data_IF_413147358547
#
_entry.id   IF_413147358547
#
_cell.length_a   1.000
_cell.length_b   1.000
_cell.length_c   1.000
_cell.angle_alpha   90.00
_cell.angle_beta   90.00
_cell.angle_gamma   90.00
#
_symmetry.space_group_name_H-M   'P 1'
#
loop_
_entity.id
_entity.type
_entity.pdbx_description
1 polymer ?
#
# COMPACT_ATOMS: atom_id res chain seq x y z
N UNK A 1 3.87 -19.82 -1.81
CA UNK A 1 3.01 -19.37 -2.52
C UNK A 1 3.18 -18.71 -3.68
N UNK A 2 4.16 -19.30 -4.44
CA UNK A 2 4.78 -18.91 -5.80
C UNK A 2 4.78 -19.97 -6.33
N UNK A 3 3.80 -20.28 -7.57
CA UNK A 3 3.57 -21.60 -8.14
C UNK A 3 2.26 -21.67 -8.56
N UNK A 4 1.96 -21.13 -9.64
CA UNK A 4 1.67 -20.89 -11.10
C UNK A 4 1.68 -20.35 -11.81
N UNK A 5 2.98 -20.96 -12.82
CA UNK A 5 3.90 -20.85 -13.91
C UNK A 5 2.83 -21.00 -14.93
N UNK A 6 2.48 -19.53 -15.89
CA UNK A 6 1.51 -20.66 -17.06
C UNK A 6 0.00 -20.67 -16.69
N UNK A 7 -0.61 -19.99 -16.56
CA UNK A 7 -2.07 -20.31 -17.06
C UNK A 7 -2.68 -19.03 -17.45
N UNK A 8 -3.22 -19.10 -18.69
CA UNK A 8 -3.96 -18.05 -19.47
C UNK A 8 -4.03 -16.52 -18.55
N UNK A 9 -3.55 -15.67 -19.17
CA UNK A 9 -3.85 -14.20 -18.70
C UNK A 9 -5.12 -13.60 -19.09
N UNK A 10 -6.02 -14.28 -19.42
CA UNK A 10 -7.42 -13.87 -19.58
C UNK A 10 -8.05 -15.23 -19.46
N UNK A 11 -8.88 -14.95 -18.49
CA UNK A 11 -9.96 -16.17 -18.16
C UNK A 11 -11.30 -15.53 -18.41
N UNK A 12 -12.54 -16.22 -19.37
CA UNK A 12 -13.74 -15.77 -19.40
C UNK A 12 -14.52 -16.82 -18.50
N UNK A 13 -14.84 -16.14 -17.24
CA UNK A 13 -16.03 -16.72 -16.63
C UNK A 13 -17.41 -15.92 -16.39
N UNK A 14 -18.54 -16.44 -16.81
CA UNK A 14 -19.61 -15.36 -16.59
C UNK A 14 -19.73 -14.52 -17.08
N UNK A 15 -19.21 -14.15 -18.16
CA UNK A 15 -18.99 -12.95 -19.38
C UNK A 15 -18.78 -11.92 -18.50
N UNK A 16 -18.01 -12.00 -17.35
CA UNK A 16 -16.51 -11.36 -17.12
C UNK A 16 -14.77 -11.70 -17.60
N UNK A 17 -14.28 -10.58 -18.08
CA UNK A 17 -12.99 -10.81 -18.51
C UNK A 17 -12.11 -10.49 -17.29
N UNK A 18 -11.35 -11.49 -16.97
CA UNK A 18 -10.38 -11.59 -15.76
C UNK A 18 -8.97 -11.34 -16.73
N UNK A 19 -8.10 -9.79 -16.07
CA UNK A 19 -6.40 -10.09 -16.42
C UNK A 19 -6.47 -10.34 -15.20
N UNK A 20 -4.74 -10.60 -15.25
CA UNK A 20 -4.13 -10.04 -14.09
C UNK A 20 -2.86 -9.53 -14.50
N UNK A 21 -2.11 -9.30 -13.20
CA UNK A 21 -0.89 -8.19 -13.75
C UNK A 21 -0.85 -7.19 -14.61
N UNK A 22 -1.99 -6.91 -14.85
CA UNK A 22 -2.00 -5.01 -15.61
C UNK A 22 -1.10 -4.15 -14.74
N UNK A 23 -0.32 -3.42 -15.93
CA UNK A 23 0.31 -1.89 -15.04
C UNK A 23 -0.36 -1.02 -15.22
N UNK A 24 -0.09 -0.22 -14.30
CA UNK A 24 -1.08 0.93 -13.42
C UNK A 24 0.06 2.23 -13.83
N UNK A 25 -0.68 3.52 -13.96
CA UNK A 25 -0.19 4.52 -14.92
C UNK A 25 -1.22 5.43 -14.51
N UNK A 26 -0.96 6.16 -13.53
CA UNK A 26 -1.55 8.17 -13.86
C UNK A 26 -0.89 9.09 -13.47
N UNK A 27 -0.74 10.11 -14.14
CA UNK A 27 0.18 11.59 -14.70
C UNK A 27 -0.41 11.93 -13.31
N UNK A 28 -1.63 12.11 -13.28
CA UNK A 28 -3.17 13.39 -12.31
C UNK A 28 -1.86 12.70 -10.34
N UNK A 29 -2.08 11.42 -10.71
CA UNK A 29 -1.20 11.16 -8.80
C UNK A 29 0.33 11.09 -9.15
N UNK A 30 1.00 11.29 -10.23
CA UNK A 30 1.81 10.48 -10.15
C UNK A 30 2.64 9.08 -9.92
N UNK A 31 1.70 8.15 -10.29
CA UNK A 31 1.48 6.52 -9.30
C UNK A 31 1.99 5.69 -11.14
N UNK A 32 2.73 4.87 -10.93
CA UNK A 32 3.20 4.00 -11.09
C UNK A 32 2.58 2.56 -10.71
N UNK A 33 2.70 1.37 -11.24
CA UNK A 33 2.19 0.27 -10.45
C UNK A 33 1.89 -1.05 -11.19
N UNK A 34 1.41 -2.15 -10.47
CA UNK A 34 0.82 -3.62 -10.60
C UNK A 34 -0.31 -3.53 -10.77
N UNK A 35 -1.24 -4.09 -10.98
CA UNK A 35 -2.80 -4.56 -9.94
C UNK A 35 -2.60 -6.25 -9.77
N UNK A 36 -2.96 -6.80 -8.78
CA UNK A 36 -3.06 -8.26 -8.56
C UNK A 36 -3.60 -8.58 -10.15
N UNK A 37 -5.12 -8.25 -9.69
CA UNK A 37 -6.21 -9.25 -10.63
C UNK A 37 -7.45 -7.36 -11.34
N UNK A 38 -7.63 -7.86 -12.11
CA UNK A 38 -8.72 -6.60 -12.72
C UNK A 38 -9.73 -7.86 -13.17
N UNK A 39 -11.05 -7.74 -12.79
CA UNK A 39 -12.55 -8.03 -13.44
C UNK A 39 -12.97 -7.02 -14.05
N UNK A 40 -12.90 -6.89 -15.63
CA UNK A 40 -13.87 -5.96 -16.37
C UNK A 40 -15.09 -6.71 -16.50
N UNK A 41 -16.32 -5.79 -16.45
CA UNK A 41 -17.73 -6.46 -16.22
C UNK A 41 -18.41 -5.40 -17.60
N UNK A 42 -19.15 -5.93 -18.07
CA UNK A 42 -19.81 -5.44 -19.04
C UNK A 42 -20.96 -4.71 -18.61
N UNK A 43 -21.35 -2.98 -19.34
CA UNK A 43 -21.93 -2.67 -18.80
C UNK A 43 -22.70 -1.40 -20.27
N UNK A 44 -23.27 -1.74 -21.08
CA UNK A 44 -23.83 -1.39 -21.92
C UNK A 44 -22.77 -1.82 -23.29
N UNK A 45 -21.95 -0.96 -23.89
CA UNK A 45 -21.30 -1.13 -25.10
C UNK A 45 -19.36 -1.13 -23.95
N UNK A 46 -19.84 -0.77 -23.00
CA UNK A 46 -18.34 0.17 -21.85
C UNK A 46 -17.79 -1.55 -21.34
N UNK A 47 -16.89 -1.63 -21.08
CA UNK A 47 -15.89 -2.28 -20.13
C UNK A 47 -15.64 -1.07 -19.11
N UNK A 48 -16.04 -1.95 -17.84
CA UNK A 48 -15.84 -0.89 -16.61
C UNK A 48 -15.11 -2.46 -15.66
N UNK A 49 -13.45 -1.48 -15.05
CA UNK A 49 -12.64 -2.34 -14.54
C UNK A 49 -13.52 -2.60 -13.32
N UNK A 50 -12.63 -3.85 -12.45
CA UNK A 50 -13.15 -3.67 -10.99
C UNK A 50 -12.09 -4.45 -10.45
N UNK A 51 -10.94 -3.57 -9.81
CA UNK A 51 -9.67 -4.46 -9.10
C UNK A 51 -9.54 -4.91 -7.87
N UNK A 52 -9.06 -6.19 -7.91
CA UNK A 52 -9.23 -7.49 -7.04
C UNK A 52 -7.49 -7.05 -6.50
N UNK A 53 -7.77 -6.89 -5.28
CA UNK A 53 -6.03 -6.93 -4.27
C UNK A 53 -6.02 -8.45 -3.73
N UNK A 54 -5.18 -9.11 -3.78
CA UNK A 54 -4.58 -10.17 -3.04
C UNK A 54 -3.89 -9.80 -1.52
N UNK A 55 -4.40 -9.90 -0.19
CA UNK A 55 -3.35 -9.78 0.62
C UNK A 55 -3.52 -11.22 0.88
N UNK A 56 -1.93 -11.71 1.97
CA UNK A 56 -1.75 -12.68 2.20
C UNK A 56 -2.07 -12.87 3.73
N UNK A 57 -2.10 -11.58 4.18
CA UNK A 57 -2.50 -11.40 5.94
C UNK A 57 -4.30 -11.43 6.14
N UNK A 58 -4.55 -10.86 7.20
CA UNK A 58 -5.53 -10.66 7.55
C UNK A 58 -5.60 -9.32 7.45
N UNK A 59 -7.16 -8.65 7.54
CA UNK A 59 -7.38 -7.22 7.42
C UNK A 59 -6.53 -6.27 8.21
N UNK A 60 -6.22 -5.45 7.90
CA UNK A 60 -5.79 -4.52 8.76
C UNK A 60 -6.62 -3.13 9.65
N UNK A 61 -6.97 -2.67 10.36
CA UNK A 61 -7.81 -2.22 11.29
C UNK A 61 -7.52 -0.67 10.62
N UNK A 62 -6.49 -0.12 10.23
CA UNK A 62 -6.66 1.15 9.33
C UNK A 62 -6.66 1.02 7.70
N UNK A 63 -7.10 2.35 6.96
CA UNK A 63 -7.17 2.27 5.55
C UNK A 63 -6.45 1.81 4.52
N UNK A 64 -4.96 0.95 5.20
CA UNK A 64 -3.92 1.00 4.15
C UNK A 64 -4.08 0.34 2.62
N UNK A 65 -4.50 -0.73 2.79
CA UNK A 65 -5.19 -1.46 1.81
C UNK A 65 -6.16 -1.05 1.24
N UNK A 66 -7.10 -0.21 1.54
CA UNK A 66 -8.10 0.09 0.91
C UNK A 66 -7.51 1.44 0.19
N UNK A 67 -6.95 2.51 0.37
CA UNK A 67 -6.02 3.25 0.31
C UNK A 67 -5.23 3.20 -0.95
N UNK A 68 -4.46 1.75 -1.00
CA UNK A 68 -4.28 1.12 -2.16
C UNK A 68 -5.01 0.64 -2.98
N UNK A 69 -6.01 0.27 -2.76
CA UNK A 69 -7.03 -0.41 -4.25
C UNK A 69 -7.61 0.54 -4.20
N UNK A 70 -7.64 1.93 -4.02
CA UNK A 70 -8.39 3.08 -4.48
C UNK A 70 -6.96 3.66 -5.40
N UNK A 71 -6.07 3.66 -5.00
CA UNK A 71 -5.21 4.22 -6.11
C UNK A 71 -5.18 3.64 -7.21
N UNK A 72 -4.55 2.00 -7.12
CA UNK A 72 -4.80 1.40 -8.50
C UNK A 72 -6.02 1.45 -8.94
N UNK A 73 -7.83 1.48 -8.71
CA UNK A 73 -8.50 2.14 -9.24
C UNK A 73 -8.94 3.13 -10.17
N UNK A 74 -7.94 4.46 -9.34
CA UNK A 74 -7.86 5.71 -9.96
C UNK A 74 -6.86 5.59 -11.29
N UNK A 75 -6.13 4.83 -11.29
CA UNK A 75 -5.18 5.00 -12.38
C UNK A 75 -5.78 4.22 -13.33
N UNK A 76 -6.89 3.22 -13.16
CA UNK A 76 -7.25 2.50 -14.35
C UNK A 76 -8.72 3.29 -14.88
N UNK A 77 -9.17 4.50 -13.83
CA UNK A 77 -10.10 5.27 -14.71
C UNK A 77 -9.20 6.43 -15.58
N UNK A 78 -7.92 6.56 -15.27
CA UNK A 78 -7.71 7.83 -16.00
C UNK A 78 -6.93 6.90 -17.49
N UNK A 79 -6.83 5.67 -17.15
CA UNK A 79 -5.81 5.06 -18.53
C UNK A 79 -7.18 4.68 -19.47
N UNK A 80 -8.75 4.50 -18.76
CA UNK A 80 -9.62 3.41 -19.48
C UNK A 80 -10.67 4.64 -19.97
N UNK A 81 -10.47 6.06 -19.34
CA UNK A 81 -11.90 7.05 -19.25
C UNK A 81 -12.53 6.55 -19.05
N UNK A 82 -12.88 5.98 -17.76
CA UNK A 82 -14.26 5.36 -16.90
C UNK A 82 -14.35 5.86 -15.63
N UNK A 83 -15.19 5.69 -15.01
CA UNK A 83 -15.76 5.58 -13.45
C UNK A 83 -15.81 4.17 -13.01
N UNK A 84 -14.81 3.90 -11.40
CA UNK A 84 -15.13 2.69 -11.01
C UNK A 84 -15.56 2.98 -9.62
N UNK A 85 -16.76 2.85 -9.14
CA UNK A 85 -17.12 2.94 -7.73
C UNK A 85 -16.65 1.94 -6.72
N UNK A 86 -16.00 0.86 -7.09
CA UNK A 86 -16.01 -0.11 -6.32
C UNK A 86 -14.85 -1.45 -6.80
N UNK A 87 -14.30 -1.74 -5.71
CA UNK A 87 -13.18 -2.65 -6.16
C UNK A 87 -13.60 -4.09 -4.44
N UNK A 88 -12.53 -4.74 -4.55
CA UNK A 88 -12.64 -5.69 -3.47
C UNK A 88 -10.96 -6.21 -3.19
N UNK A 89 -10.72 -6.58 -1.97
CA UNK A 89 -9.76 -6.89 -1.28
C UNK A 89 -10.22 -8.57 -0.79
N UNK A 90 -8.99 -9.65 -1.46
CA UNK A 90 -9.33 -10.99 -0.99
C UNK A 90 -8.02 -11.02 -0.03
N UNK A 91 -8.61 -11.55 1.12
CA UNK A 91 -7.25 -11.83 1.82
C UNK A 91 -7.60 -13.20 2.20
N UNK A 92 -6.59 -14.09 1.20
CA UNK A 92 -5.93 -15.63 1.22
C UNK A 92 -6.14 -16.23 2.45
N UNK A 93 -5.52 -16.02 3.47
CA UNK A 93 -5.58 -16.66 4.35
C UNK A 93 -7.21 -16.71 5.47
N UNK A 94 -7.45 -15.82 5.55
CA UNK A 94 -9.20 -16.25 6.18
C UNK A 94 -10.15 -16.45 5.43
N UNK A 95 -9.65 -16.42 3.66
CA UNK A 95 -10.87 -16.15 2.72
C UNK A 95 -11.83 -15.71 2.52
N UNK A 96 -11.62 -14.59 2.85
CA UNK A 96 -12.29 -13.52 2.79
C UNK A 96 -12.56 -11.88 1.84
N UNK A 97 -13.72 -11.97 0.69
CA UNK A 97 -13.66 -10.49 0.35
C UNK A 97 -13.84 -9.38 0.94
N UNK A 98 -13.24 -8.83 1.21
CA UNK A 98 -14.26 -7.41 1.32
C UNK A 98 -14.27 -6.38 0.44
N UNK A 99 -15.44 -6.31 0.29
CA UNK A 99 -15.62 -5.17 -0.74
C UNK A 99 -15.64 -3.66 -0.28
N UNK A 100 -15.42 -2.72 -1.48
CA UNK A 100 -14.63 -1.47 -0.77
C UNK A 100 -14.85 -0.22 -1.79
N UNK A 101 -16.00 0.54 -1.52
CA UNK A 101 -16.66 1.55 -2.14
C UNK A 101 -15.63 2.60 -2.32
N UNK A 102 -14.97 2.97 -3.30
CA UNK A 102 -14.22 4.38 -3.22
C UNK A 102 -14.98 5.42 -3.20
N UNK A 103 -16.06 5.94 -2.43
CA UNK A 103 -16.33 6.99 -1.57
C UNK A 103 -15.55 8.53 -1.92
N UNK A 104 -16.16 9.19 -1.69
CA UNK A 104 -15.38 10.79 -1.85
C UNK A 104 -14.47 10.62 -0.75
N UNK A 105 -14.67 10.45 0.50
CA UNK A 105 -13.25 10.57 1.55
C UNK A 105 -11.98 9.84 1.16
N UNK A 106 -12.39 8.27 0.94
CA UNK A 106 -11.30 7.37 0.37
C UNK A 106 -10.10 7.88 -0.50
N UNK A 107 -10.87 8.54 -1.57
CA UNK A 107 -10.53 8.98 -3.06
C UNK A 107 -9.83 10.33 -2.32
N UNK A 108 -10.89 11.11 -1.48
CA UNK A 108 -9.37 12.38 -0.83
C UNK A 108 -8.24 12.05 0.00
N UNK A 109 -8.24 10.91 0.73
CA UNK A 109 -7.28 10.47 1.21
C UNK A 109 -6.27 10.56 0.61
N UNK A 110 -6.56 9.59 -0.42
CA UNK A 110 -6.04 8.95 -1.66
C UNK A 110 -5.00 9.65 -2.53
N UNK A 111 -5.86 10.96 -2.79
CA UNK A 111 -5.10 12.10 -3.53
C UNK A 111 -4.05 12.31 -2.32
N UNK A 112 -4.39 12.66 -1.24
CA UNK A 112 -3.59 13.73 -0.48
C UNK A 112 -2.57 12.92 0.22
N UNK A 113 -2.44 11.24 0.12
CA UNK A 113 -1.50 10.37 0.36
C UNK A 113 -0.16 10.45 -0.75
N UNK A 114 -0.84 10.32 -2.00
CA UNK A 114 -0.17 10.60 -2.87
C UNK A 114 1.09 12.14 -3.02
N UNK A 115 -0.15 13.20 -2.90
CA UNK A 115 0.72 14.45 -3.26
C UNK A 115 1.73 14.32 -1.85
N UNK A 116 1.71 13.86 -0.88
CA UNK A 116 1.88 14.11 0.38
C UNK A 116 3.91 13.42 0.07
N UNK A 117 3.28 12.07 -0.33
CA UNK A 117 5.12 11.18 -0.56
C UNK A 117 5.30 11.81 -1.82
N UNK A 118 4.71 12.30 -2.87
CA UNK A 118 5.65 13.04 -3.70
C UNK A 118 6.15 14.18 -3.11
N UNK A 119 6.03 15.36 -2.09
CA UNK A 119 6.04 16.51 -1.35
C UNK A 119 7.66 16.01 -0.82
N UNK A 120 7.41 14.83 0.31
CA UNK A 120 8.81 14.06 1.07
C UNK A 120 9.60 13.62 0.21
N UNK A 121 9.52 13.31 -1.50
CA UNK A 121 10.66 12.82 -2.60
C UNK A 121 11.27 14.23 -2.71
N UNK A 122 10.55 14.94 -3.57
CA UNK A 122 10.72 16.41 -3.89
C UNK A 122 11.74 17.43 -2.71
N UNK A 123 11.21 17.09 -1.58
CA UNK A 123 12.19 17.99 -0.53
C UNK A 123 13.56 17.38 -0.11
N UNK A 124 13.14 15.72 -0.19
CA UNK A 124 13.92 15.46 -0.08
C UNK A 124 14.77 14.89 1.34
N UNK A 125 13.24 15.66 1.99
CA UNK A 125 13.18 15.27 3.70
C UNK A 125 13.04 13.97 4.21
N UNK A 126 13.80 13.14 4.39
CA UNK A 126 13.21 11.45 5.67
C UNK A 126 12.45 12.41 6.56
N UNK A 127 11.50 11.89 6.73
CA UNK A 127 10.34 11.81 8.08
C UNK A 127 10.84 11.60 9.44
N UNK A 128 11.41 12.19 10.73
CA UNK A 128 11.89 11.65 12.02
C UNK A 128 11.24 10.28 12.27
N UNK A 129 12.06 9.37 12.18
CA UNK A 129 11.07 8.07 12.92
C UNK A 129 9.99 7.72 14.06
N UNK A 130 8.91 7.61 14.46
CA UNK A 130 8.04 7.21 15.71
C UNK A 130 8.27 5.63 15.80
N UNK A 131 8.94 5.46 16.73
CA UNK A 131 8.94 4.04 17.17
C UNK A 131 7.10 3.18 16.86
N UNK A 132 7.51 2.18 16.42
CA UNK A 132 6.05 0.94 16.96
C UNK A 132 6.52 -0.07 16.91
N UNK A 133 4.94 -1.32 17.13
CA UNK A 133 5.56 -2.60 16.97
C UNK A 133 6.05 -3.06 15.90
N UNK A 134 5.50 -2.03 14.44
CA UNK A 134 5.69 -1.94 13.06
C UNK A 134 7.38 -2.14 12.67
N UNK A 135 7.99 -1.37 13.30
CA UNK A 135 9.51 -1.00 13.60
C UNK A 135 10.65 -2.54 14.01
N UNK A 136 9.78 -3.67 14.53
CA UNK A 136 10.28 -4.55 14.95
C UNK A 136 10.81 -5.90 13.59
N UNK A 137 9.88 -5.54 12.65
CA UNK A 137 9.76 -6.27 11.33
C UNK A 137 10.22 -5.53 10.42
N UNK A 138 10.61 -4.06 10.33
CA UNK A 138 11.08 -3.46 9.39
C UNK A 138 12.35 -3.67 8.77
N UNK A 139 12.17 -3.64 7.70
CA UNK A 139 13.66 -4.52 6.79
C UNK A 139 14.87 -3.20 6.95
N UNK A 140 14.26 -2.03 7.46
CA UNK A 140 15.34 -0.71 7.70
C UNK A 140 15.14 -0.46 9.10
N UNK A 141 14.93 -1.02 9.74
CA UNK A 141 15.00 -0.76 11.52
C UNK A 141 16.56 -0.73 12.02
N UNK A 142 17.58 -1.15 11.73
CA UNK A 142 19.05 -1.14 11.41
C UNK A 142 19.42 0.34 11.29
N UNK A 143 18.91 0.75 9.80
CA UNK A 143 19.60 1.81 9.28
C UNK A 143 18.94 3.34 9.72
N UNK A 144 17.58 3.08 10.02
CA UNK A 144 16.43 4.02 10.67
C UNK A 144 16.86 4.61 12.07
N UNK A 145 17.20 2.97 12.88
CA UNK A 145 17.72 3.34 14.46
C UNK A 145 16.56 4.10 15.65
N UNK A 146 15.01 3.79 15.28
CA UNK A 146 13.78 4.28 15.47
C UNK A 146 13.92 4.85 17.55
N UNK A 147 14.60 3.70 18.00
CA UNK A 147 14.84 3.78 19.05
C UNK A 147 15.77 4.84 19.60
N UNK A 148 16.75 5.41 19.45
CA UNK A 148 17.74 6.48 19.46
C UNK A 148 16.52 7.96 19.53
N UNK A 149 15.46 7.80 18.37
CA UNK A 149 14.98 9.11 19.01
C UNK A 149 13.58 9.27 19.48
N UNK A 150 13.40 7.63 20.05
CA UNK A 150 12.23 7.81 20.88
C UNK A 150 12.90 8.21 22.23
N UNK A 151 14.03 7.41 22.37
CA UNK A 151 14.17 8.15 23.64
C UNK A 151 15.54 9.31 23.76
N UNK A 152 14.85 10.02 24.06
CA UNK A 152 15.43 11.13 24.76
C UNK A 152 16.55 11.17 26.03
N UNK A 153 17.20 10.09 25.95
CA UNK A 153 18.39 9.58 26.55
C UNK A 153 19.64 10.68 26.44
N UNK A 154 19.15 12.06 27.46
CA UNK A 154 20.29 12.81 27.81
C UNK A 154 22.08 12.36 27.36
N UNK A 155 22.41 13.22 26.37
CA UNK A 155 24.10 12.29 26.01
C UNK A 155 24.79 11.91 27.25
N UNK A 156 24.55 13.30 28.00
CA UNK A 156 24.79 13.30 29.20
C UNK A 156 25.25 12.46 30.61
N UNK A 157 23.40 11.74 30.59
CA UNK A 157 23.40 10.59 31.28
C UNK A 157 23.91 9.12 31.21
N UNK A 158 24.45 8.77 29.82
CA UNK A 158 24.90 7.93 28.86
C UNK A 158 26.72 8.45 29.35
N UNK A 159 27.13 9.28 28.78
CA UNK A 159 28.54 9.37 29.03
C UNK A 159 28.71 9.30 30.71
N UNK A 160 27.85 9.66 31.51
CA UNK A 160 27.84 9.64 33.27
C UNK A 160 28.10 7.71 33.70
N UNK A 161 27.50 6.99 32.88
CA UNK A 161 27.15 5.81 32.92
C UNK A 161 28.37 4.94 32.97
N UNK A 162 29.06 4.88 31.37
CA UNK A 162 29.85 4.43 30.86
C UNK A 162 31.04 4.93 32.02
N UNK A 163 31.33 6.39 32.07
CA UNK A 163 32.46 6.34 33.09
C UNK A 163 32.93 6.11 34.52
N UNK A 164 31.39 6.36 34.89
CA UNK A 164 31.25 5.33 36.30
C UNK A 164 31.50 4.02 36.49
N UNK A 165 31.72 3.24 34.97
CA UNK A 165 31.71 1.50 35.04
C UNK A 165 33.11 1.55 35.08
N UNK A 166 33.73 2.34 33.93
CA UNK A 166 35.05 2.36 34.07
C UNK A 166 35.74 2.12 35.60
N UNK A 167 35.24 2.28 36.57
CA UNK A 167 36.08 2.46 37.86
C UNK A 167 36.01 0.91 38.55
N UNK A 168 35.17 0.26 37.75
CA UNK A 168 35.31 -1.22 38.52
C UNK A 168 35.94 -2.15 37.85
N UNK A 169 36.97 -2.04 37.72
CA UNK A 169 38.12 -3.34 37.01
C UNK A 169 39.51 -3.15 37.66
#
# INVERSE_FOLDING_TARGET
>A
MHDKVHTEKIERKKGVIIERDIYLKSYKLGLIGKSDVVEFHKSGDKLIPFPVEYKSGKAKSDNTDKVQLCAQALCLEEMMNVTIENGAIFYGKTRNRLNVEFDKSLRKETFALAQEFHSLVDGRETPKPEYSKKCDNCSLKELCLPEIFDRQKSVKKYLKEIVNNEKTI
#
